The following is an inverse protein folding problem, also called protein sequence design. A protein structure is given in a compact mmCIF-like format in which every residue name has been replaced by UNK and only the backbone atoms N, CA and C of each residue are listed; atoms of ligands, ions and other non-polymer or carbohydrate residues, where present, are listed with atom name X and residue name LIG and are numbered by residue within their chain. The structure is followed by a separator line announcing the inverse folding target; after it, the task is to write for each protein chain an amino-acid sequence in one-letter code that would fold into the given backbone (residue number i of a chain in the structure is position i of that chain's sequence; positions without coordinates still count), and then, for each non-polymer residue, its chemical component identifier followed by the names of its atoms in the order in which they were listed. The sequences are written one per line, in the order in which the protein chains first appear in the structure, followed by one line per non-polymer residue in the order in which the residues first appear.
data_IF_826456787705
#
_entry.id   IF_826456787705
#
_cell.length_a   1.000
_cell.length_b   1.000
_cell.length_c   1.000
_cell.angle_alpha   90.00
_cell.angle_beta   90.00
_cell.angle_gamma   90.00
#
_symmetry.space_group_name_H-M   'P 1'
#
loop_
_entity.id
_entity.type
_entity.pdbx_description
1 polymer ?
#
# COMPACT_ATOMS: atom_id res chain seq x y z
N UNK A 1 -8.80 -4.19 6.76
CA UNK A 1 -7.64 -5.28 5.46
C UNK A 1 -7.42 -6.36 6.05
N UNK A 2 -8.21 -7.00 5.45
CA UNK A 2 -7.84 -8.82 5.64
C UNK A 2 -8.05 -9.03 4.25
N UNK A 3 -7.42 -10.20 3.65
CA UNK A 3 -7.58 -11.25 2.46
C UNK A 3 -9.24 -11.87 2.34
N UNK A 4 -9.59 -11.80 1.39
CA UNK A 4 -10.78 -12.36 1.65
C UNK A 4 -10.62 -13.56 1.44
N UNK A 5 -11.19 -14.68 1.38
CA UNK A 5 -10.95 -16.06 1.01
C UNK A 5 -10.72 -16.32 -0.60
N UNK A 6 -11.40 -16.06 -1.40
CA UNK A 6 -11.25 -15.32 -2.78
C UNK A 6 -9.70 -15.37 -3.27
N UNK A 7 -8.96 -14.27 -2.64
CA UNK A 7 -7.93 -13.42 -2.91
C UNK A 7 -6.88 -14.39 -2.56
N UNK A 8 -7.23 -15.24 -1.37
CA UNK A 8 -6.56 -16.20 -0.77
C UNK A 8 -6.30 -17.35 -1.75
N UNK A 9 -7.62 -17.73 -2.63
CA UNK A 9 -7.50 -18.89 -3.05
C UNK A 9 -6.89 -18.39 -4.65
N UNK A 10 -6.69 -17.57 -4.84
CA UNK A 10 -5.85 -16.68 -6.25
C UNK A 10 -4.83 -16.98 -6.10
N UNK A 11 -4.10 -16.09 -5.38
CA UNK A 11 -2.88 -16.32 -4.37
C UNK A 11 -2.10 -17.64 -4.67
N UNK A 12 -2.77 -18.54 -4.17
CA UNK A 12 -2.62 -19.99 -4.03
C UNK A 12 -2.49 -20.98 -5.64
N UNK A 13 -3.37 -20.30 -6.55
CA UNK A 13 -3.47 -20.59 -8.13
C UNK A 13 -2.27 -20.45 -8.68
N UNK A 14 -1.93 -18.73 -8.25
CA UNK A 14 -0.91 -17.82 -9.18
C UNK A 14 0.56 -17.90 -8.48
N UNK A 15 0.68 -18.40 -7.13
CA UNK A 15 1.88 -18.58 -6.21
C UNK A 15 3.19 -19.38 -6.99
N UNK A 16 3.18 -20.15 -7.79
CA UNK A 16 4.77 -20.77 -8.35
C UNK A 16 4.84 -19.46 -9.70
N UNK A 17 3.89 -19.16 -10.44
CA UNK A 17 4.00 -18.11 -11.19
C UNK A 17 4.25 -16.54 -11.02
N UNK A 18 4.05 -16.29 -9.75
CA UNK A 18 4.42 -14.83 -9.03
C UNK A 18 5.76 -14.93 -8.64
N UNK A 19 5.75 -16.04 -7.85
CA UNK A 19 7.61 -16.35 -7.13
C UNK A 19 8.37 -16.53 -8.62
N UNK A 20 8.43 -17.35 -9.52
CA UNK A 20 9.16 -17.62 -10.37
C UNK A 20 9.13 -16.74 -11.19
N UNK A 21 8.41 -15.75 -11.51
CA UNK A 21 8.41 -14.84 -12.58
C UNK A 21 9.46 -13.83 -12.22
N UNK A 22 9.83 -13.38 -10.78
CA UNK A 22 10.60 -12.57 -10.04
C UNK A 22 9.55 -11.03 -10.29
N UNK A 23 8.39 -10.85 -10.76
CA UNK A 23 7.49 -9.75 -10.82
C UNK A 23 7.31 -9.37 -9.62
N UNK A 24 7.40 -10.18 -8.40
CA UNK A 24 7.52 -9.30 -7.20
C UNK A 24 8.70 -8.48 -6.86
N UNK A 25 9.83 -8.65 -7.71
CA UNK A 25 10.86 -7.88 -7.70
C UNK A 25 10.90 -6.35 -8.17
N UNK A 26 9.93 -6.02 -8.43
CA UNK A 26 9.42 -4.73 -9.30
C UNK A 26 7.72 -4.09 -8.78
N UNK A 27 7.36 -5.33 -7.47
CA UNK A 27 6.07 -4.76 -7.00
C UNK A 27 6.06 -4.23 -6.09
N UNK A 28 5.24 -2.95 -5.40
CA UNK A 28 5.24 -2.17 -4.34
C UNK A 28 4.09 -2.74 -3.50
N UNK A 29 3.94 -3.42 -2.61
CA UNK A 29 2.77 -3.65 -1.76
C UNK A 29 2.50 -1.98 -1.34
N UNK A 30 1.38 -1.62 -1.61
CA UNK A 30 0.95 -0.27 -0.81
C UNK A 30 -0.44 -0.44 -0.10
N UNK A 31 -0.03 -0.97 1.12
CA UNK A 31 -1.08 -1.14 2.23
C UNK A 31 -1.93 0.42 2.93
N UNK A 32 -3.08 0.46 2.73
CA UNK A 32 -4.07 1.71 2.84
C UNK A 32 -4.87 1.33 4.06
N UNK A 33 -5.20 2.07 5.37
CA UNK A 33 -5.72 2.30 6.11
C UNK A 33 -6.99 3.17 5.21
N UNK A 34 -8.10 2.47 5.37
CA UNK A 34 -9.47 2.75 5.17
C UNK A 34 -10.42 3.62 6.25
N UNK A 35 -9.90 3.22 7.12
CA UNK A 35 -11.27 3.05 8.98
C UNK A 35 -10.67 3.94 9.31
N UNK A 36 -11.49 4.68 10.10
CA UNK A 36 -11.19 5.74 11.19
C UNK A 36 -10.73 5.54 12.72
N UNK A 37 -10.55 4.22 12.32
CA UNK A 37 -9.57 3.66 13.72
C UNK A 37 -8.65 3.90 14.02
N UNK A 38 -8.26 4.63 15.64
CA UNK A 38 -7.05 4.93 16.17
C UNK A 38 -5.65 4.18 15.58
N UNK A 39 -4.76 4.90 15.44
CA UNK A 39 -3.09 4.44 14.71
C UNK A 39 -2.43 3.38 15.39
N UNK A 40 -2.92 2.09 15.16
CA UNK A 40 -2.39 0.90 15.81
C UNK A 40 -1.39 1.11 14.94
N UNK A 41 0.27 0.92 15.35
CA UNK A 41 1.34 1.13 14.47
C UNK A 41 1.40 0.42 13.48
N UNK A 42 1.90 0.76 12.41
CA UNK A 42 2.02 0.25 10.94
C UNK A 42 2.15 -1.17 10.90
N UNK A 43 3.36 -1.36 12.01
CA UNK A 43 4.12 -2.38 12.11
C UNK A 43 3.02 -3.97 12.61
N UNK A 44 2.76 -3.68 13.55
CA UNK A 44 1.91 -4.16 13.84
C UNK A 44 0.10 -4.64 12.96
N UNK A 45 -0.02 -4.14 12.46
CA UNK A 45 -1.09 -4.37 11.44
C UNK A 45 -0.20 -5.06 9.83
N UNK A 46 0.76 -4.72 9.66
CA UNK A 46 1.58 -5.64 8.49
C UNK A 46 2.29 -7.00 8.89
N UNK A 47 2.49 -7.25 10.62
CA UNK A 47 2.30 -8.65 10.98
C UNK A 47 1.29 -9.22 11.27
N UNK A 48 0.28 -8.36 11.31
CA UNK A 48 -1.16 -9.34 11.95
C UNK A 48 -1.25 -9.70 10.04
N UNK A 49 -1.77 -9.10 9.04
CA UNK A 49 -1.68 -9.25 7.76
C UNK A 49 -0.48 -10.64 7.20
N UNK A 50 0.67 -10.57 7.83
CA UNK A 50 1.54 -11.59 7.35
C UNK A 50 1.45 -13.22 8.27
N UNK A 51 0.37 -12.83 9.52
CA UNK A 51 -0.12 -14.02 9.86
C UNK A 51 -1.49 -14.70 9.77
N UNK A 52 -1.94 -14.67 8.45
CA UNK A 52 -3.30 -14.94 7.96
C UNK A 52 -3.26 -16.55 6.93
N UNK A 53 -1.61 -16.45 6.70
CA UNK A 53 -1.63 -17.51 5.43
C UNK A 53 -0.27 -17.81 5.19
N UNK A 54 0.72 -18.42 5.60
CA UNK A 54 1.92 -19.21 4.61
C UNK A 54 2.04 -18.07 3.14
N UNK A 55 1.04 -18.85 2.46
CA UNK A 55 1.29 -18.32 0.71
C UNK A 55 1.53 -16.98 1.00
N UNK A 56 0.49 -16.01 1.49
CA UNK A 56 0.19 -14.98 1.68
C UNK A 56 1.52 -14.09 1.88
N UNK A 57 2.46 -14.67 3.13
CA UNK A 57 3.47 -14.15 4.01
C UNK A 57 4.73 -14.38 3.45
N UNK A 58 4.49 -15.33 2.43
CA UNK A 58 5.75 -15.65 1.09
C UNK A 58 5.81 -14.80 -0.27
N UNK A 59 4.26 -14.77 -0.13
CA UNK A 59 4.58 -13.44 -1.68
C UNK A 59 4.91 -12.22 -1.14
N UNK A 60 4.32 -11.94 -0.04
CA UNK A 60 4.63 -10.20 0.55
C UNK A 60 5.97 -10.22 0.93
N UNK A 61 6.61 -11.29 1.62
CA UNK A 61 8.04 -11.18 1.71
C UNK A 61 8.76 -10.98 0.28
N UNK A 62 8.54 -11.51 -0.62
CA UNK A 62 9.24 -11.41 -1.78
C UNK A 62 9.22 -10.10 -3.16
N UNK A 63 8.30 -9.06 -2.18
CA UNK A 63 7.73 -7.69 -2.78
C UNK A 63 9.06 -7.12 -2.34
N UNK A 64 9.79 -6.39 -3.60
CA UNK A 64 10.28 -5.48 -3.35
C UNK A 64 10.42 -3.81 -2.22
N UNK A 65 9.29 -3.69 -1.74
CA UNK A 65 9.04 -2.94 -1.01
C UNK A 65 7.20 -3.42 -0.74
N UNK A 66 7.12 -2.49 0.50
CA UNK A 66 5.79 -2.25 1.23
C UNK A 66 5.95 -1.13 2.16
N UNK A 67 4.71 -0.01 1.26
CA UNK A 67 4.70 0.91 1.89
C UNK A 67 3.15 1.42 2.26
N UNK A 68 3.11 2.20 3.55
CA UNK A 68 1.90 1.89 4.33
C UNK A 68 1.23 3.68 4.07
N UNK A 69 0.30 4.21 3.31
CA UNK A 69 -0.38 5.28 3.09
C UNK A 69 -1.67 5.41 4.04
N UNK A 70 -1.66 6.58 4.37
CA UNK A 70 -3.60 6.89 5.32
C UNK A 70 -4.20 7.48 3.49
N UNK A 71 -5.03 6.50 3.22
CA UNK A 71 -6.29 6.97 2.44
C UNK A 71 -7.53 7.01 3.30
N UNK A 72 -7.69 7.99 4.18
CA UNK A 72 -9.02 8.19 4.93
C UNK A 72 -10.12 8.64 4.08
N UNK A 73 -11.57 8.13 4.47
CA UNK A 73 -12.46 8.30 3.56
C UNK A 73 -12.84 10.07 3.95
N UNK A 74 -13.64 10.61 2.94
CA UNK A 74 -13.64 12.01 3.39
C UNK A 74 -15.36 11.79 3.51
N UNK A 75 -15.45 12.79 4.63
CA UNK A 75 -16.91 12.76 5.12
C UNK A 75 -18.17 13.19 3.97
N UNK A 76 -19.21 12.69 3.55
CA UNK A 76 -20.35 13.47 2.54
C UNK A 76 -21.18 14.37 3.77
N UNK A 77 -21.60 15.54 3.10
CA UNK A 77 -22.14 16.60 4.16
C UNK A 77 -23.44 16.55 3.23
N UNK A 78 -24.04 16.33 3.92
CA UNK A 78 -26.11 15.39 3.15
C UNK A 78 -26.77 17.02 3.59
N UNK A 79 -27.80 17.24 3.21
CA UNK A 79 -28.94 17.97 3.63
C UNK A 79 -29.62 17.98 4.84
N UNK A 80 -29.86 16.71 5.55
CA UNK A 80 -30.23 16.44 6.59
C UNK A 80 -29.39 16.77 7.99
N UNK A 81 -28.17 17.16 7.76
CA UNK A 81 -26.90 17.29 8.80
C UNK A 81 -27.18 18.83 9.30
N UNK A 82 -27.49 18.61 10.90
CA UNK A 82 -27.66 19.89 11.82
C UNK A 82 -26.07 20.48 11.83
N UNK A 83 -26.26 22.12 12.19
CA UNK A 83 -25.37 22.44 12.26
C UNK A 83 -23.80 21.73 13.06
N UNK A 84 -24.34 21.46 14.43
CA UNK A 84 -23.09 20.59 14.88
C UNK A 84 -22.54 19.49 13.74
N UNK A 85 -23.16 18.03 13.08
CA UNK A 85 -22.56 17.60 12.11
C UNK A 85 -21.65 18.50 11.13
N UNK A 86 -22.37 19.35 10.24
CA UNK A 86 -21.95 20.12 9.44
C UNK A 86 -20.14 20.54 9.57
N UNK A 87 -20.09 21.39 10.66
CA UNK A 87 -18.71 21.79 11.56
C UNK A 87 -17.57 20.28 11.76
N UNK A 88 -18.58 19.64 12.23
CA UNK A 88 -17.99 17.93 12.73
C UNK A 88 -17.24 17.56 11.28
N UNK A 89 -17.74 17.16 10.05
CA UNK A 89 -17.39 16.69 8.82
C UNK A 89 -16.59 17.91 8.38
N UNK A 90 -16.67 19.18 8.55
CA UNK A 90 -16.17 19.75 7.81
C UNK A 90 -14.57 19.47 8.02
N UNK A 91 -14.35 19.92 9.58
CA UNK A 91 -13.38 19.53 10.28
C UNK A 91 -12.54 18.11 9.19
N UNK A 92 -12.92 17.01 9.16
CA UNK A 92 -12.94 15.49 9.24
C UNK A 92 -12.68 15.64 7.83
N UNK A 93 -13.17 16.52 6.94
CA UNK A 93 -12.87 16.73 5.32
C UNK A 93 -11.26 17.00 5.14
N UNK A 94 -10.81 18.20 6.04
CA UNK A 94 -9.82 19.26 5.46
C UNK A 94 -8.60 18.03 6.28
N UNK A 95 -8.89 17.59 7.30
CA UNK A 95 -8.25 16.30 8.02
C UNK A 95 -7.56 15.32 7.27
N UNK A 96 -8.89 14.70 6.55
CA UNK A 96 -8.29 13.56 5.16
C UNK A 96 -8.01 13.93 4.11
N UNK A 97 -8.11 15.51 3.92
CA UNK A 97 -7.35 15.99 2.27
C UNK A 97 -6.04 16.01 2.47
N UNK A 98 -5.51 16.36 3.99
CA UNK A 98 -4.34 16.61 4.30
C UNK A 98 -3.56 14.80 4.39
N UNK A 99 -4.02 14.01 5.17
CA UNK A 99 -3.74 12.56 5.21
C UNK A 99 -3.38 11.98 3.58
N UNK A 100 -4.56 12.42 2.38
CA UNK A 100 -4.70 11.66 1.35
C UNK A 100 -3.72 12.61 0.38
N UNK A 101 -3.24 13.86 0.56
CA UNK A 101 -2.26 14.20 0.24
C UNK A 101 -0.53 14.16 0.61
N UNK A 102 -0.76 14.12 1.81
CA UNK A 102 0.52 13.10 2.35
C UNK A 102 0.96 11.98 1.58
N UNK A 103 -0.17 11.15 1.93
CA UNK A 103 -0.03 9.76 1.22
C UNK A 103 0.37 9.79 -0.18
N UNK A 104 -0.21 10.50 -1.16
CA UNK A 104 0.02 10.34 -2.10
C UNK A 104 1.33 11.36 -2.25
N UNK A 105 2.27 12.21 -1.94
CA UNK A 105 3.15 12.71 -2.05
C UNK A 105 4.53 11.31 -1.82
N UNK A 106 3.97 10.81 -0.89
CA UNK A 106 5.04 9.62 -0.15
C UNK A 106 4.64 7.93 -1.34
N UNK A 107 3.64 8.13 -1.98
CA UNK A 107 3.95 6.88 -3.00
C UNK A 107 4.30 7.45 -4.08
N UNK A 108 4.69 8.94 -4.92
CA UNK A 108 5.59 9.95 -5.81
C UNK A 108 6.84 9.70 -5.46
N UNK A 109 7.01 10.11 -4.04
CA UNK A 109 8.17 9.62 -3.38
C UNK A 109 9.13 8.15 -3.67
N UNK A 110 8.35 7.75 -2.92
CA UNK A 110 9.02 6.17 -3.06
C UNK A 110 8.69 5.46 -4.29
N UNK A 111 7.68 5.94 -5.49
CA UNK A 111 7.90 5.45 -7.03
C UNK A 111 9.01 5.98 -7.48
N UNK A 112 9.38 7.45 -7.31
CA UNK A 112 11.10 8.04 -7.91
C UNK A 112 12.42 7.54 -7.97
N UNK A 113 12.22 7.10 -6.15
CA UNK A 113 12.98 6.36 -6.05
C UNK A 113 13.38 5.32 -6.05
N UNK A 114 12.69 4.47 -6.34
CA UNK A 114 12.67 2.74 -6.93
C UNK A 114 12.93 3.16 -8.80
N UNK A 115 12.39 4.43 -9.79
CA UNK A 115 12.53 4.44 -10.76
C UNK A 115 14.37 4.55 -10.71
N UNK A 116 14.57 5.56 -9.53
CA UNK A 116 16.10 5.45 -9.82
C UNK A 116 17.03 4.25 -9.72
N UNK A 117 17.01 3.34 -8.15
CA UNK A 117 17.52 2.48 -8.22
C UNK A 117 16.89 1.74 -9.25
N UNK A 118 16.15 1.49 -10.23
CA UNK A 118 16.37 0.28 -11.29
C UNK A 118 16.97 0.76 -12.15
N UNK A 119 17.27 2.47 -12.63
CA UNK A 119 17.95 2.86 -13.96
C UNK A 119 19.43 2.34 -13.35
N UNK A 120 20.06 2.91 -12.11
CA UNK A 120 21.44 2.61 -12.16
C UNK A 120 21.55 0.89 -11.93
N UNK A 121 20.81 -0.07 -11.99
CA UNK A 121 20.74 -1.23 -11.94
C UNK A 121 21.11 -1.44 -13.94
N UNK A 122 19.89 -1.01 -14.12
CA UNK A 122 20.34 -1.34 -15.91
C UNK A 122 21.22 -0.55 -16.13
N UNK A 123 22.08 0.54 -15.64
CA UNK A 123 23.33 1.18 -16.54
C UNK A 123 24.27 0.04 -16.12
N UNK A 124 24.58 -0.05 -14.55
CA UNK A 124 25.74 -1.55 -14.40
C UNK A 124 25.67 -2.53 -15.13
N UNK A 125 24.43 -3.47 -15.50
CA UNK A 125 24.32 -4.40 -16.36
C UNK A 125 24.97 -4.39 -17.42
N UNK A 126 24.26 -3.00 -18.33
CA UNK A 126 24.89 -2.71 -19.67
C UNK A 126 25.96 -2.54 -19.70
N UNK A 127 26.68 -1.96 -18.81
CA UNK A 127 28.44 -2.02 -18.78
C UNK A 127 29.06 -3.38 -18.70
N UNK A 128 28.48 -4.21 -18.01
CA UNK A 128 29.61 -5.31 -17.46
C UNK A 128 29.13 -6.71 -18.87
N UNK A 129 27.99 -5.76 -19.66
CA UNK A 129 27.94 -7.05 -21.05
C UNK A 129 28.85 -6.22 -22.16
N UNK A 130 29.56 -4.93 -21.82
CA UNK A 130 30.49 -4.49 -23.05
C UNK A 130 32.03 -5.08 -22.98
N UNK A 131 32.31 -5.42 -21.34
CA UNK A 131 33.56 -5.84 -21.02
C UNK A 131 33.87 -7.97 -21.20
#
# INVERSE_FOLDING_TARGET
GRFSQEQIRSFKLFEKLILESGVTKFTTLVYSHFKDSEIQTSVKKINALLSESNIIREIIKSYNSIIHVDNSPIPVIVREDNQQEIEKKTKKISISENKRKKGREKVLKHLEEKRQECQQKYEEEAYKLKE
#
